data_IF_893582541095
#
_entry.id   IF_893582541095
#
_cell.length_a   1.000
_cell.length_b   1.000
_cell.length_c   1.000
_cell.angle_alpha   90.00
_cell.angle_beta   90.00
_cell.angle_gamma   90.00
#
_symmetry.space_group_name_H-M   'P 1'
#
loop_
_entity.id
_entity.type
_entity.pdbx_description
1 polymer ?
#
# COMPACT_ATOMS: atom_id res chain seq x y z
N UNK A 1 11.08 -0.19 -25.48
CA UNK A 1 12.10 -0.41 -24.86
C UNK A 1 13.05 -2.05 -25.52
N UNK A 2 11.90 -3.20 -26.63
CA UNK A 2 12.29 -3.86 -26.92
C UNK A 2 14.45 -3.53 -28.37
N UNK A 3 13.80 -2.41 -29.12
CA UNK A 3 14.48 -2.23 -29.87
C UNK A 3 15.98 -1.41 -29.17
N UNK A 4 15.44 -0.66 -28.39
CA UNK A 4 16.41 0.25 -27.49
C UNK A 4 17.85 -0.81 -26.75
N UNK A 5 17.37 -2.11 -26.16
CA UNK A 5 18.15 -2.85 -25.50
C UNK A 5 19.03 -4.15 -26.91
N UNK A 6 18.17 -4.10 -27.93
CA UNK A 6 19.15 -4.60 -28.81
C UNK A 6 20.24 -3.64 -29.34
N UNK A 7 20.06 -2.41 -29.22
CA UNK A 7 20.70 -1.29 -29.72
C UNK A 7 21.66 -0.96 -28.55
N UNK A 8 21.71 -2.11 -27.80
CA UNK A 8 22.57 -1.58 -26.34
C UNK A 8 22.32 0.05 -25.64
N UNK A 9 21.28 0.25 -26.00
CA UNK A 9 21.11 1.66 -24.98
C UNK A 9 21.55 1.68 -23.35
N UNK A 10 21.82 2.42 -22.54
CA UNK A 10 22.31 2.08 -21.34
C UNK A 10 20.92 2.18 -20.45
N UNK A 11 19.70 2.94 -21.13
CA UNK A 11 18.26 3.40 -21.10
C UNK A 11 17.65 1.90 -20.25
N UNK A 12 17.98 1.16 -21.48
CA UNK A 12 17.34 -0.37 -21.36
C UNK A 12 17.62 -1.12 -20.47
N UNK A 13 17.89 -1.37 -18.96
CA UNK A 13 18.54 -1.76 -18.06
C UNK A 13 17.26 -2.62 -17.42
N UNK A 14 17.46 -3.74 -17.00
CA UNK A 14 17.15 -5.29 -16.62
C UNK A 14 15.62 -4.69 -16.08
N UNK A 15 15.34 -4.08 -15.30
CA UNK A 15 14.00 -3.40 -14.64
C UNK A 15 13.23 -2.89 -15.32
N UNK A 16 13.71 -1.82 -16.57
CA UNK A 16 12.64 -1.22 -17.14
C UNK A 16 12.44 -1.85 -18.32
N UNK A 17 13.54 -2.71 -18.83
CA UNK A 17 12.63 -3.88 -19.87
C UNK A 17 12.21 -4.82 -19.23
N UNK A 18 11.92 -5.40 -18.21
CA UNK A 18 11.10 -6.34 -17.54
C UNK A 18 10.19 -6.26 -17.56
N UNK A 19 9.54 -4.35 -16.96
CA UNK A 19 8.88 -3.71 -16.90
C UNK A 19 7.59 -3.69 -17.82
N UNK A 20 8.50 -3.71 -18.72
CA UNK A 20 8.02 -3.26 -20.46
C UNK A 20 7.28 -4.08 -20.59
N UNK A 21 7.46 -5.33 -20.57
CA UNK A 21 7.11 -6.82 -20.89
C UNK A 21 5.85 -6.85 -19.67
N UNK A 22 4.27 -7.26 -20.00
CA UNK A 22 3.25 -7.78 -19.30
C UNK A 22 3.93 -8.35 -18.15
N UNK A 23 3.45 -8.47 -17.09
CA UNK A 23 3.57 -9.95 -16.55
C UNK A 23 3.01 -10.95 -16.68
N UNK A 24 3.68 -11.72 -16.25
CA UNK A 24 2.99 -13.73 -16.46
C UNK A 24 1.39 -13.38 -15.62
N UNK A 25 0.61 -14.04 -17.05
CA UNK A 25 -0.83 -14.31 -16.87
C UNK A 25 -1.10 -14.90 -15.90
N UNK A 26 -0.41 -15.61 -14.69
CA UNK A 26 -1.07 -16.02 -13.84
C UNK A 26 0.45 -15.36 -12.60
N UNK A 27 -0.74 -15.02 -11.33
CA UNK A 27 0.04 -14.70 -10.42
C UNK A 27 -0.33 -15.51 -8.69
N UNK A 28 0.59 -15.15 -7.76
CA UNK A 28 0.36 -16.05 -6.77
C UNK A 28 -0.24 -14.87 -5.47
N UNK A 29 -1.62 -15.67 -4.71
CA UNK A 29 -1.98 -14.96 -3.75
C UNK A 29 -1.73 -15.47 -2.48
N UNK A 30 -0.77 -14.17 -1.30
CA UNK A 30 -0.49 -14.46 -0.37
C UNK A 30 -1.31 -13.91 0.84
N UNK A 31 -1.40 -15.01 1.88
CA UNK A 31 -2.19 -14.06 3.17
C UNK A 31 -1.48 -13.22 4.12
N UNK A 32 -0.13 -13.25 3.64
CA UNK A 32 0.27 -12.24 4.71
C UNK A 32 1.78 -12.17 4.21
N UNK A 33 2.67 -10.41 4.70
CA UNK A 33 4.01 -10.39 4.21
C UNK A 33 4.68 -9.60 5.33
N UNK A 34 6.08 -9.41 4.95
CA UNK A 34 6.54 -7.78 4.87
C UNK A 34 7.28 -7.10 4.78
N UNK A 35 6.98 -5.88 4.62
CA UNK A 35 7.07 -4.75 3.53
C UNK A 35 7.35 -3.51 4.09
N UNK A 36 9.18 -3.35 3.91
CA UNK A 36 9.50 -2.32 4.66
C UNK A 36 10.05 -2.46 6.38
N UNK A 37 10.21 -3.99 6.38
CA UNK A 37 9.84 -4.13 7.98
C UNK A 37 9.03 -4.35 8.69
N UNK A 38 7.46 -3.90 7.98
CA UNK A 38 6.07 -4.31 8.62
C UNK A 38 5.52 -5.20 7.68
N UNK A 39 5.15 -6.13 9.19
CA UNK A 39 3.97 -6.91 8.72
C UNK A 39 2.94 -6.48 8.41
N UNK A 40 2.21 -7.12 7.12
CA UNK A 40 0.64 -7.22 6.43
C UNK A 40 -0.20 -8.36 6.44
N UNK A 41 -1.01 -8.25 6.66
CA UNK A 41 -2.20 -9.53 6.68
C UNK A 41 -3.13 -9.01 5.76
N UNK A 42 -3.73 -10.38 5.16
CA UNK A 42 -4.81 -9.90 4.54
C UNK A 42 -6.36 -10.04 5.69
N UNK A 43 -6.82 -9.19 5.74
CA UNK A 43 -8.26 -8.76 6.46
C UNK A 43 -8.88 -10.32 7.02
N UNK A 44 -9.45 -11.26 6.12
CA UNK A 44 -9.48 -12.81 6.29
C UNK A 44 -8.95 -13.72 7.66
N UNK A 45 -7.87 -13.33 7.77
CA UNK A 45 -6.80 -14.08 8.37
C UNK A 45 -6.55 -12.65 9.79
N UNK A 46 -6.07 -11.79 9.65
CA UNK A 46 -5.87 -10.27 10.13
C UNK A 46 -7.34 -10.86 11.67
N UNK A 47 -8.80 -11.08 11.80
CA UNK A 47 -9.53 -10.95 12.28
C UNK A 47 -9.42 -12.52 12.96
N UNK A 48 -8.73 -13.78 12.86
CA UNK A 48 -8.32 -14.25 14.11
C UNK A 48 -7.50 -14.25 14.57
N UNK A 49 -6.81 -12.71 15.19
CA UNK A 49 -5.62 -12.58 15.80
C UNK A 49 -5.97 -11.25 16.52
N UNK A 50 -5.40 -10.83 17.45
CA UNK A 50 -5.28 -9.59 18.79
C UNK A 50 -5.02 -8.22 17.92
N UNK A 51 -4.00 -8.44 17.28
CA UNK A 51 -3.39 -7.32 16.46
C UNK A 51 -3.93 -7.20 15.24
N UNK A 52 -4.21 -5.96 15.09
CA UNK A 52 -4.57 -5.55 13.46
C UNK A 52 -3.58 -5.05 13.11
N UNK A 53 -2.91 -5.94 11.90
CA UNK A 53 -2.03 -5.77 10.69
C UNK A 53 -2.54 -5.54 9.30
N UNK A 54 -4.04 -5.78 9.40
CA UNK A 54 -4.52 -5.35 8.09
C UNK A 54 -5.21 -4.26 7.63
N UNK A 55 -4.65 -3.04 8.73
CA UNK A 55 -5.50 -1.49 8.50
C UNK A 55 -4.08 -1.14 7.36
N UNK A 56 -4.56 -0.27 6.17
CA UNK A 56 -3.54 0.46 4.99
C UNK A 56 -4.04 1.93 5.07
N UNK A 57 -3.15 2.38 4.51
CA UNK A 57 -3.02 3.96 4.11
C UNK A 57 -1.91 3.88 2.91
N UNK A 58 -2.43 4.66 1.90
CA UNK A 58 -1.26 5.38 0.78
C UNK A 58 -1.73 7.08 0.85
N UNK A 59 -0.89 7.92 -0.04
CA UNK A 59 -0.44 9.29 -0.16
C UNK A 59 0.23 9.76 1.43
N UNK A 60 1.03 10.91 0.68
CA UNK A 60 1.78 11.86 1.61
C UNK A 60 1.23 12.52 2.71
N UNK A 61 2.15 13.07 3.55
CA UNK A 61 1.83 14.56 4.44
C UNK A 61 1.97 15.46 4.30
N UNK A 62 2.49 15.68 2.23
CA UNK A 62 2.78 16.91 1.99
C UNK A 62 1.75 17.84 1.20
N UNK A 63 0.28 17.05 1.07
CA UNK A 63 -0.63 17.72 0.33
C UNK A 63 -1.75 16.41 -0.51
N UNK A 64 -1.15 15.55 -0.14
CA UNK A 64 -1.69 14.52 -0.77
C UNK A 64 -3.32 14.26 -0.21
N UNK A 65 -4.16 13.62 -0.83
CA UNK A 65 -5.30 13.32 -0.11
C UNK A 65 -5.16 12.29 0.39
N UNK A 66 -5.22 11.54 1.72
CA UNK A 66 -4.75 10.16 1.90
C UNK A 66 -5.65 9.41 2.01
N UNK A 67 -5.71 8.17 1.78
CA UNK A 67 -6.48 7.18 0.79
C UNK A 67 -6.79 5.90 2.56
N UNK A 68 -7.62 5.76 3.19
CA UNK A 68 -7.87 4.61 4.01
C UNK A 68 -8.81 3.15 3.46
N UNK A 69 -8.19 2.63 4.07
CA UNK A 69 -8.48 1.11 3.56
C UNK A 69 -8.31 0.06 4.38
N UNK A 70 -8.38 -1.56 4.13
CA UNK A 70 -8.27 -2.69 4.66
C UNK A 70 -7.65 -3.63 3.08
N UNK A 71 -6.59 -4.21 4.06
CA UNK A 71 -5.91 -5.06 2.98
C UNK A 71 -6.69 -6.35 2.91
N UNK A 72 -7.28 -6.77 1.53
CA UNK A 72 -8.11 -7.90 1.36
C UNK A 72 -7.23 -9.28 0.91
N UNK A 73 -6.17 -8.71 -0.39
CA UNK A 73 -5.17 -9.99 -0.97
C UNK A 73 -4.19 -9.45 -1.27
N UNK A 74 -2.79 -9.92 -1.18
CA UNK A 74 -1.51 -9.42 -1.44
C UNK A 74 -1.19 -10.57 -2.83
N UNK A 75 -0.80 -9.99 -4.22
CA UNK A 75 -0.21 -10.88 -5.51
C UNK A 75 0.86 -10.32 -5.43
N UNK A 76 1.54 -11.24 -5.84
CA UNK A 76 3.05 -11.59 -6.48
C UNK A 76 2.65 -11.30 -7.71
N UNK A 77 3.30 -10.65 -8.69
CA UNK A 77 3.10 -10.62 -9.83
C UNK A 77 4.42 -11.19 -10.59
N UNK A 78 4.86 -12.08 -11.29
CA UNK A 78 5.98 -12.36 -11.79
C UNK A 78 6.13 -11.54 -13.46
N UNK A 79 7.67 -11.23 -13.51
CA UNK A 79 7.84 -10.59 -14.48
C UNK A 79 9.28 -11.53 -15.58
N UNK A 80 9.63 -11.04 -16.51
CA UNK A 80 10.74 -11.42 -17.48
C UNK A 80 12.14 -11.22 -16.26
N UNK A 81 12.70 -11.83 -16.42
CA UNK A 81 13.96 -11.64 -16.13
C UNK A 81 14.22 -11.74 -14.37
N UNK A 82 12.95 -12.37 -13.86
CA UNK A 82 12.83 -12.91 -12.75
C UNK A 82 12.67 -11.80 -11.04
N UNK A 83 12.02 -10.80 -11.86
CA UNK A 83 11.83 -9.59 -11.55
C UNK A 83 10.08 -10.38 -10.78
N UNK A 84 9.93 -9.68 -9.63
CA UNK A 84 8.45 -9.53 -8.92
C UNK A 84 8.06 -7.80 -8.54
N UNK A 85 6.99 -8.31 -8.59
CA UNK A 85 6.30 -6.65 -7.71
C UNK A 85 4.78 -7.70 -7.24
N UNK A 86 4.82 -6.67 -6.18
CA UNK A 86 3.71 -6.83 -5.01
C UNK A 86 2.70 -6.18 -5.04
N UNK A 87 1.44 -6.76 -5.54
CA UNK A 87 0.26 -5.43 -5.24
C UNK A 87 -0.51 -6.14 -3.92
N UNK A 88 -1.00 -4.30 -3.41
CA UNK A 88 -2.11 -5.14 -2.37
C UNK A 88 -3.60 -4.72 -2.94
N UNK A 89 -4.97 -5.71 -3.18
CA UNK A 89 -6.07 -5.36 -3.28
C UNK A 89 -6.75 -4.84 -1.94
N UNK A 90 -7.15 -3.35 -2.12
CA UNK A 90 -7.39 -2.64 -1.01
C UNK A 90 -9.16 -2.91 -0.76
N UNK A 91 -9.67 -2.52 -0.01
CA UNK A 91 -11.42 -2.07 -0.07
C UNK A 91 -11.13 -0.87 1.02
N UNK A 92 -10.86 0.21 -0.18
CA UNK A 92 -10.96 1.50 0.36
C UNK A 92 -12.09 2.17 0.41
N UNK A 93 -11.98 3.12 1.76
CA UNK A 93 -13.69 3.79 2.28
C UNK A 93 -13.52 5.18 1.59
N UNK A 94 -14.98 6.10 1.66
CA UNK A 94 -14.78 6.81 1.10
C UNK A 94 -13.86 8.09 2.18
N UNK A 95 -13.10 9.04 1.40
CA UNK A 95 -12.44 9.75 2.32
C UNK A 95 -12.66 11.41 1.08
N UNK A 96 -13.86 11.41 0.46
CA UNK A 96 -13.75 12.69 -0.06
C UNK A 96 -14.00 13.76 0.84
N UNK A 97 -13.02 14.82 0.76
CA UNK A 97 -12.77 15.99 1.50
C UNK A 97 -14.11 16.87 1.45
N UNK A 98 -14.93 16.93 0.59
CA UNK A 98 -16.16 17.09 0.14
C UNK A 98 -17.72 16.81 0.88
N UNK A 99 -17.00 15.23 1.48
CA UNK A 99 -18.01 14.63 1.12
C UNK A 99 -18.30 14.50 3.33
N UNK A 100 -19.56 14.17 3.78
CA UNK A 100 -19.58 13.54 5.06
C UNK A 100 -18.95 12.33 5.95
N UNK A 101 -17.93 11.53 4.87
CA UNK A 101 -17.51 10.28 5.30
C UNK A 101 -16.33 10.35 5.49
N UNK A 102 -15.77 11.61 6.13
CA UNK A 102 -14.30 11.31 6.79
C UNK A 102 -14.29 12.76 7.81
N UNK A 103 -14.27 12.52 8.67
CA UNK A 103 -14.32 14.03 9.92
C UNK A 103 -12.38 14.25 10.88
N UNK A 104 -12.06 15.09 10.71
CA UNK A 104 -10.59 15.33 11.66
C UNK A 104 -10.80 16.36 12.64
N UNK A 105 -11.06 16.05 13.87
CA UNK A 105 -11.34 16.33 14.82
C UNK A 105 -10.05 16.39 16.05
N UNK A 106 -9.43 17.29 16.31
CA UNK A 106 -8.66 17.64 17.58
C UNK A 106 -7.22 16.32 16.99
N UNK A 107 -7.24 16.58 15.98
CA UNK A 107 -5.59 15.88 15.03
C UNK A 107 -6.13 14.14 15.09
N UNK A 108 -7.35 13.77 15.92
CA UNK A 108 -8.29 12.82 15.25
C UNK A 108 -8.73 12.59 13.54
N UNK A 109 -8.48 11.38 13.38
CA UNK A 109 -9.33 11.18 11.47
C UNK A 109 -10.07 9.81 12.00
N UNK A 110 -11.42 10.30 11.74
CA UNK A 110 -12.46 9.27 11.86
C UNK A 110 -13.02 8.87 10.18
N UNK A 111 -13.49 8.00 9.71
CA UNK A 111 -14.08 7.44 8.73
C UNK A 111 -15.15 6.61 8.73
N UNK A 112 -16.15 6.97 7.77
CA UNK A 112 -17.11 5.67 7.63
C UNK A 112 -17.37 4.70 7.00
N UNK A 113 -16.98 3.79 7.42
CA UNK A 113 -16.77 2.64 7.07
C UNK A 113 -17.91 1.70 6.15
N UNK A 114 -18.48 2.10 5.82
CA UNK A 114 -20.15 1.82 5.15
C UNK A 114 -20.09 2.64 3.82
N UNK A 115 -19.19 3.73 3.45
CA UNK A 115 -19.09 4.05 2.39
C UNK A 115 -17.70 3.62 1.22
N UNK A 116 -17.24 3.21 0.35
CA UNK A 116 -16.50 2.84 -0.58
C UNK A 116 -16.02 3.84 -1.37
N UNK A 117 -14.51 3.40 -1.96
CA UNK A 117 -14.25 4.16 -3.62
C UNK A 117 -13.42 3.05 -3.61
N UNK A 118 -13.11 3.46 -5.20
CA UNK A 118 -11.94 2.76 -5.71
C UNK A 118 -12.01 1.48 -6.17
N UNK A 119 -13.54 0.73 -6.22
CA UNK A 119 -14.16 -0.64 -6.10
C UNK A 119 -13.53 -0.97 -7.47
N UNK A 120 -13.24 -0.48 -8.31
CA UNK A 120 -12.89 -0.85 -9.72
C UNK A 120 -11.35 -0.81 -10.04
N UNK A 121 -10.81 0.29 -8.88
CA UNK A 121 -9.45 0.14 -8.57
C UNK A 121 -8.69 0.07 -7.64
N UNK A 122 -8.76 -1.30 -7.15
CA UNK A 122 -8.81 -1.36 -5.59
C UNK A 122 -6.99 -1.73 -5.08
N UNK A 123 -6.24 -1.43 -6.03
CA UNK A 123 -5.17 -1.62 -6.01
C UNK A 123 -3.83 -1.03 -5.94
N UNK A 124 -2.78 -1.24 -4.79
CA UNK A 124 -1.53 -0.30 -4.87
C UNK A 124 -0.63 -1.28 -4.81
N UNK A 125 0.69 -0.48 -5.04
CA UNK A 125 1.80 -1.39 -4.85
C UNK A 125 2.27 -1.59 -3.10
N UNK A 126 2.62 -3.03 -2.88
CA UNK A 126 3.21 -2.99 -1.31
C UNK A 126 3.95 -2.09 -0.92
N UNK A 127 4.69 -1.60 -1.67
CA UNK A 127 5.79 -0.45 -1.17
C UNK A 127 4.90 1.21 -0.60
N UNK A 128 4.12 0.93 -1.09
CA UNK A 128 2.99 2.76 -1.23
C UNK A 128 2.14 2.07 0.45
N UNK A 129 2.25 1.11 0.83
CA UNK A 129 1.40 1.00 1.84
C UNK A 129 1.81 1.51 2.93
N UNK A 130 1.04 1.71 4.23
CA UNK A 130 1.44 2.68 5.33
C UNK A 130 -0.04 1.48 6.23
N UNK A 131 0.75 0.88 7.45
CA UNK A 131 0.09 0.39 8.07
C UNK A 131 -0.73 1.40 9.20
N UNK A 132 -2.02 1.22 9.50
CA UNK A 132 -3.02 2.26 10.12
C UNK A 132 -3.84 0.72 10.83
N UNK A 133 -4.45 1.35 12.15
CA UNK A 133 -5.41 0.94 12.93
C UNK A 133 -6.56 1.09 13.23
N UNK A 134 -7.36 0.28 13.46
CA UNK A 134 -8.93 1.13 13.35
C UNK A 134 -9.25 0.79 15.31
N UNK A 135 -10.28 1.86 15.12
CA UNK A 135 -11.05 1.61 16.70
C UNK A 135 -12.10 2.51 16.45
N UNK A 136 -13.42 1.53 16.90
CA UNK A 136 -14.64 2.22 17.30
C UNK A 136 -15.15 3.73 17.35
N UNK A 137 -15.22 5.13 16.67
CA UNK A 137 -15.62 6.37 16.97
C UNK A 137 -16.77 5.93 17.86
N UNK A 138 -16.82 6.11 19.33
CA UNK A 138 -17.93 5.93 20.21
C UNK A 138 -18.96 7.38 19.80
N UNK A 139 -18.17 8.94 19.63
CA UNK A 139 -19.01 9.82 19.28
C UNK A 139 -20.29 10.36 18.20
N UNK A 140 -19.27 9.38 16.85
CA UNK A 140 -19.66 9.60 15.43
C UNK A 140 -20.43 8.47 15.54
N UNK A 141 -20.50 7.28 16.34
CA UNK A 141 -21.63 5.86 16.32
C UNK A 141 -21.50 5.20 15.24
N UNK A 142 -22.22 4.14 15.05
CA UNK A 142 -22.03 2.74 14.05
C UNK A 142 -21.18 3.19 12.92
N UNK A 143 -20.68 2.23 12.15
CA UNK A 143 -19.63 2.65 11.04
C UNK A 143 -18.51 3.68 11.23
N UNK A 144 -18.62 3.79 11.66
CA UNK A 144 -17.42 4.83 12.28
C UNK A 144 -16.17 4.74 12.69
N UNK A 145 -14.99 4.41 12.35
CA UNK A 145 -13.87 4.34 12.82
C UNK A 145 -12.68 5.55 13.00
N UNK A 146 -12.25 5.64 14.35
CA UNK A 146 -10.70 6.36 14.34
C UNK A 146 -9.83 5.85 13.79
N UNK A 147 -8.81 6.58 13.18
CA UNK A 147 -7.94 5.72 11.83
C UNK A 147 -6.68 6.45 12.81
N UNK A 148 -5.48 5.28 13.39
CA UNK A 148 -4.82 6.04 13.55
C UNK A 148 -3.33 5.26 12.65
N UNK A 149 -2.11 5.74 12.50
CA UNK A 149 -1.40 5.70 11.94
C UNK A 149 -0.13 5.07 13.39
N UNK A 150 0.06 3.86 12.68
CA UNK A 150 1.17 3.22 13.47
C UNK A 150 2.52 3.65 12.63
N UNK A 151 3.22 4.07 14.19
CA UNK A 151 4.88 4.43 14.29
C UNK A 151 5.46 3.26 14.49
N UNK A 152 5.99 2.85 13.17
CA UNK A 152 7.14 1.42 14.04
C UNK A 152 8.34 1.53 14.25
N UNK A 153 8.16 1.57 15.82
CA UNK A 153 9.68 1.42 16.41
C UNK A 153 10.80 0.60 15.90
N UNK A 154 11.94 1.78 15.26
CA UNK A 154 13.25 0.71 15.11
C UNK A 154 13.60 -0.13 13.59
N UNK A 155 12.83 0.76 12.73
CA UNK A 155 12.62 1.19 11.43
C UNK A 155 13.50 2.68 11.05
N UNK A 156 14.56 1.88 10.53
CA UNK A 156 16.07 3.30 10.21
C UNK A 156 15.27 3.14 8.33
N UNK A 157 14.70 4.60 7.94
CA UNK A 157 15.33 4.53 6.40
C UNK A 157 17.22 5.12 6.14
N UNK A 158 17.64 4.06 6.25
CA UNK A 158 19.53 4.53 6.11
C UNK A 158 19.37 4.59 4.09
N UNK A 159 19.82 6.19 4.08
CA UNK A 159 19.87 6.53 2.54
C UNK A 159 20.91 5.68 2.47
N UNK A 160 20.71 5.19 0.79
CA UNK A 160 22.12 4.62 0.02
C UNK A 160 22.81 5.75 0.01
N UNK A 161 24.08 5.68 0.29
CA UNK A 161 25.52 6.50 0.00
C UNK A 161 25.12 6.46 -1.31
N UNK A 162 25.34 7.18 -2.24
CA UNK A 162 25.92 7.05 -3.58
C UNK A 162 27.25 6.84 -3.62
N UNK A 163 28.07 5.66 -3.77
CA UNK A 163 29.55 4.92 -3.36
C UNK A 163 29.37 5.42 -5.30
N UNK A 164 29.59 6.88 -5.46
CA UNK A 164 30.13 7.18 -6.51
C UNK A 164 30.63 9.59 -6.08
N UNK A 165 31.54 9.05 -5.10
CA UNK A 165 32.83 10.22 -4.80
C UNK A 165 33.82 9.31 -5.24
N UNK A 166 34.44 10.19 -6.61
CA UNK A 166 35.97 10.21 -6.88
C UNK A 166 36.51 9.12 -6.80
N UNK A 167 37.38 8.78 -7.83
CA UNK A 167 38.79 8.02 -7.88
C UNK A 167 39.44 8.90 -9.65
#
# INVERSE_FOLDING_TARGET
MAILRVNGDPVASDDLYSLSQLPDDRYTIWQSCIVNGVRFRCKERDDKFKTQCSGVCTGDDNGDTIYYGVLLEILELDFILGRKVFMFRCKWYNTDPKGRTMVVNYKLTSVDTSSQWYTEDPFILATQARQVFYLDDKALGKNWMVVQKVNHRCIYDIPEHDANVDA
#
